data_IF_924667110391
#
_entry.id   IF_924667110391
#
_cell.length_a   1.000
_cell.length_b   1.000
_cell.length_c   1.000
_cell.angle_alpha   90.00
_cell.angle_beta   90.00
_cell.angle_gamma   90.00
#
_symmetry.space_group_name_H-M   'P 1'
#
loop_
_entity.id
_entity.type
_entity.pdbx_description
1 polymer ?
#
# COMPACT_ATOMS: atom_id res chain seq x y z
N UNK A 1 11.91 -12.49 -17.09
CA UNK A 1 12.28 -11.71 -15.96
C UNK A 1 10.83 -11.73 -15.31
N UNK A 2 10.73 -11.42 -13.74
CA UNK A 2 9.27 -11.58 -12.87
C UNK A 2 8.97 -10.46 -12.88
N UNK A 3 7.48 -10.82 -13.42
CA UNK A 3 6.51 -8.97 -12.96
C UNK A 3 6.41 -9.33 -11.66
N UNK A 4 6.04 -8.07 -11.17
CA UNK A 4 5.54 -8.01 -9.62
C UNK A 4 4.24 -8.09 -9.86
N UNK A 5 2.99 -8.12 -9.55
CA UNK A 5 2.13 -7.93 -9.71
C UNK A 5 1.60 -7.11 -8.15
N UNK A 6 2.14 -7.03 -7.04
CA UNK A 6 1.77 -6.16 -6.34
C UNK A 6 3.02 -6.57 -5.11
N UNK A 7 2.78 -4.97 -4.53
CA UNK A 7 3.41 -4.35 -3.40
C UNK A 7 3.22 -4.49 -2.27
N UNK A 8 3.65 -4.74 -1.44
CA UNK A 8 3.45 -4.26 0.36
C UNK A 8 4.27 -3.36 0.49
N UNK A 9 4.01 -2.53 0.75
CA UNK A 9 4.36 -0.99 1.62
C UNK A 9 4.35 -0.96 3.17
N UNK A 10 5.44 -1.11 3.35
CA UNK A 10 5.40 -0.27 5.40
C UNK A 10 5.30 1.22 4.93
N UNK A 11 4.41 2.01 5.69
CA UNK A 11 4.87 4.14 5.76
C UNK A 11 5.46 3.75 6.63
N UNK A 12 5.98 2.90 7.81
CA UNK A 12 6.62 3.42 8.77
C UNK A 12 8.06 2.70 8.73
N UNK A 13 9.02 3.17 8.26
CA UNK A 13 9.98 3.01 7.96
C UNK A 13 11.17 3.87 8.47
N UNK A 14 11.54 3.57 9.31
CA UNK A 14 12.66 4.52 10.14
C UNK A 14 14.26 5.19 9.04
N UNK A 15 13.90 6.05 8.91
CA UNK A 15 15.27 6.79 7.79
C UNK A 15 14.60 7.06 6.15
N UNK A 16 13.34 6.51 5.84
CA UNK A 16 12.64 6.74 4.90
C UNK A 16 11.46 6.78 4.70
N UNK A 17 10.61 7.52 4.00
CA UNK A 17 9.17 7.60 3.74
C UNK A 17 8.08 7.63 2.97
N UNK A 18 7.13 6.56 3.15
CA UNK A 18 6.47 5.30 2.35
C UNK A 18 6.08 6.33 0.83
N UNK A 19 5.37 7.78 1.37
CA UNK A 19 5.16 8.49 0.43
C UNK A 19 6.33 8.65 -0.68
N UNK A 20 7.49 8.87 -0.35
CA UNK A 20 8.92 8.79 -1.14
C UNK A 20 9.14 7.56 -2.08
N UNK A 21 8.48 6.53 -1.50
CA UNK A 21 9.08 5.60 -1.91
C UNK A 21 8.28 5.27 -3.19
N UNK A 22 6.33 4.97 -2.54
CA UNK A 22 5.52 5.11 -3.66
C UNK A 22 6.10 5.75 -4.83
N UNK A 23 6.08 6.94 -4.62
CA UNK A 23 6.52 8.46 -6.01
C UNK A 23 7.60 7.41 -6.68
N UNK A 24 8.86 6.91 -6.02
CA UNK A 24 9.70 6.40 -7.39
C UNK A 24 9.36 4.96 -7.98
N UNK A 25 8.78 4.64 -6.69
CA UNK A 25 8.00 3.18 -7.55
C UNK A 25 6.83 3.63 -8.44
N UNK A 26 6.19 4.37 -8.79
CA UNK A 26 5.17 5.13 -9.66
C UNK A 26 5.98 5.80 -11.00
N UNK A 27 7.26 5.89 -10.50
CA UNK A 27 8.01 6.20 -11.94
C UNK A 27 8.91 5.22 -12.45
N UNK A 28 9.19 4.19 -11.84
CA UNK A 28 9.65 2.60 -12.36
C UNK A 28 8.32 1.99 -13.17
N UNK A 29 7.57 1.98 -12.51
CA UNK A 29 6.41 1.28 -12.68
C UNK A 29 5.27 1.69 -12.71
N UNK A 30 4.36 2.62 -13.13
CA UNK A 30 2.92 3.50 -13.17
C UNK A 30 2.28 1.91 -12.68
N UNK A 31 2.33 0.61 -13.16
CA UNK A 31 1.09 -0.40 -13.05
C UNK A 31 1.34 -1.12 -11.89
N UNK A 32 1.76 -1.05 -11.29
CA UNK A 32 2.51 -1.96 -10.34
C UNK A 32 1.68 -1.67 -8.90
N UNK A 33 0.50 -2.75 -8.41
CA UNK A 33 -0.27 -2.55 -7.02
C UNK A 33 0.34 -2.11 -6.14
N UNK A 34 -0.27 -1.37 -5.16
CA UNK A 34 0.64 -1.09 -3.98
C UNK A 34 -0.38 -1.43 -3.12
N UNK A 35 -0.34 -2.28 -1.71
CA UNK A 35 -1.13 -2.66 -1.23
C UNK A 35 -0.02 -1.71 0.43
N UNK A 36 -0.77 -0.36 1.40
CA UNK A 36 -0.25 0.09 2.09
C UNK A 36 -0.30 -0.52 3.50
N UNK A 37 0.56 -0.47 4.37
CA UNK A 37 0.40 -0.93 5.43
C UNK A 37 0.94 0.32 6.77
N UNK A 38 0.53 0.79 7.63
CA UNK A 38 0.24 1.27 8.75
C UNK A 38 -0.22 1.13 10.09
N UNK A 39 0.51 1.63 10.91
CA UNK A 39 0.83 1.60 12.69
C UNK A 39 -0.57 2.46 13.08
N UNK A 40 -1.06 2.12 14.26
CA UNK A 40 -2.64 3.03 14.46
C UNK A 40 -1.30 4.47 15.84
N UNK A 41 -1.59 5.51 15.29
CA UNK A 41 -1.31 6.50 16.04
C UNK A 41 -0.30 7.70 15.15
N UNK A 42 -0.13 7.08 14.13
CA UNK A 42 1.17 7.59 13.18
C UNK A 42 0.11 8.74 12.64
N UNK A 43 0.68 10.30 12.51
CA UNK A 43 0.16 10.71 11.48
C UNK A 43 0.76 11.23 10.18
N UNK A 44 1.04 9.81 9.83
CA UNK A 44 2.00 9.70 8.28
C UNK A 44 0.22 10.09 7.46
N UNK A 45 1.06 11.36 6.44
CA UNK A 45 0.14 11.85 5.52
C UNK A 45 -0.99 10.43 4.84
N UNK A 46 -1.71 9.63 4.74
CA UNK A 46 -2.06 8.93 3.90
C UNK A 46 -2.78 9.49 2.98
N UNK A 47 -3.32 10.95 2.89
CA UNK A 47 -3.42 11.55 2.09
C UNK A 47 -2.82 11.69 0.56
N UNK A 48 -1.21 11.79 1.08
CA UNK A 48 -0.57 11.86 -0.09
C UNK A 48 -0.13 10.84 -0.88
N UNK A 49 -0.22 9.70 0.10
CA UNK A 49 -0.02 7.95 -0.63
C UNK A 49 -1.24 7.94 -1.66
N UNK A 50 -2.58 7.70 -0.97
CA UNK A 50 -3.65 8.26 -1.74
C UNK A 50 -3.82 9.01 -3.03
N UNK A 51 -3.24 10.19 -3.25
CA UNK A 51 -2.77 10.76 -4.16
C UNK A 51 -2.01 10.66 -5.21
N UNK A 52 -1.02 9.48 -4.61
CA UNK A 52 0.22 9.12 -5.50
C UNK A 52 -0.25 7.64 -6.47
N UNK A 53 -1.92 7.19 -6.13
CA UNK A 53 -2.47 6.46 -6.39
C UNK A 53 -2.13 4.82 -5.31
N UNK A 54 -2.83 4.58 -4.59
CA UNK A 54 -2.89 3.07 -3.97
C UNK A 54 -4.25 2.58 -4.27
N UNK A 55 -4.04 0.71 -3.96
CA UNK A 55 -5.22 0.05 -4.39
C UNK A 55 -5.66 -0.44 -3.16
N UNK A 56 -4.80 -0.11 -1.70
CA UNK A 56 -5.32 -0.09 -0.51
C UNK A 56 -4.66 0.12 0.53
N UNK A 57 -5.18 0.07 1.91
CA UNK A 57 -4.03 0.65 3.10
C UNK A 57 -4.75 -0.64 4.65
N UNK A 58 -4.07 -1.11 4.71
CA UNK A 58 -4.26 -2.44 5.91
C UNK A 58 -3.40 -1.43 7.13
N UNK A 59 -4.51 -1.11 8.37
CA UNK A 59 -3.88 -0.67 9.73
C UNK A 59 -3.13 -2.03 10.43
N UNK A 60 -2.23 -1.75 10.97
CA UNK A 60 -1.47 -2.35 12.24
C UNK A 60 -2.00 -2.08 13.22
N UNK A 61 -2.43 -3.17 14.03
CA UNK A 61 -1.94 -4.59 14.30
C UNK A 61 -2.99 -5.25 13.21
N UNK A 62 -2.32 -6.06 11.95
CA UNK A 62 -3.25 -7.19 11.19
C UNK A 62 -2.94 -8.40 11.39
N UNK A 63 -3.93 -9.45 11.40
CA UNK A 63 -4.23 -10.73 11.27
C UNK A 63 -3.58 -11.48 9.65
N UNK A 64 -3.22 -12.76 9.91
CA UNK A 64 -3.10 -13.27 8.31
C UNK A 64 -4.57 -12.76 7.49
N UNK A 65 -5.33 -13.61 8.09
CA UNK A 65 -6.68 -13.37 7.17
C UNK A 65 -7.24 -12.24 6.03
N UNK A 66 -7.03 -10.83 7.64
CA UNK A 66 -6.84 -9.66 6.65
C UNK A 66 -6.05 -9.28 6.12
N UNK A 67 -4.83 -9.79 5.88
CA UNK A 67 -3.66 -9.61 4.77
C UNK A 67 -4.35 -10.21 3.57
N UNK A 68 -4.43 -11.90 4.06
CA UNK A 68 -5.24 -12.20 2.28
C UNK A 68 -5.62 -11.42 1.76
N UNK A 69 -7.07 -11.17 2.99
CA UNK A 69 -8.06 -10.55 2.15
C UNK A 69 -8.04 -9.26 1.26
N UNK A 70 -6.76 -8.48 1.97
CA UNK A 70 -6.49 -7.04 1.04
C UNK A 70 -5.72 -7.64 0.15
N UNK A 71 -5.05 -8.41 0.14
CA UNK A 71 -4.02 -8.98 -1.23
C UNK A 71 -5.24 -9.47 -2.34
N UNK A 72 -6.59 -10.17 -1.69
CA UNK A 72 -7.24 -10.60 -2.14
C UNK A 72 -8.13 -10.10 -3.33
N UNK A 73 -8.18 -8.64 -2.71
CA UNK A 73 -9.32 -7.86 -2.99
C UNK A 73 -8.23 -6.69 -3.84
N UNK A 74 -6.97 -6.63 -3.62
CA UNK A 74 -5.88 -5.64 -4.37
C UNK A 74 -6.26 -6.33 -6.19
N UNK A 75 -5.78 -7.59 -6.11
CA UNK A 75 -5.91 -8.88 -6.91
C UNK A 75 -6.58 -8.48 -7.97
N UNK A 76 -7.64 -9.18 -7.33
CA UNK A 76 -8.73 -8.71 -7.72
C UNK A 76 -9.17 -7.60 -8.55
N UNK A 77 -10.01 -6.95 -9.77
CA UNK A 77 -10.41 -5.84 -10.09
C UNK A 77 -11.65 -5.20 -9.21
N UNK A 78 -11.92 -5.74 -8.01
CA UNK A 78 -12.69 -5.06 -6.64
C UNK A 78 -12.58 -4.01 -6.32
N UNK A 79 -11.73 -2.93 -6.60
CA UNK A 79 -11.37 -1.89 -5.73
C UNK A 79 -12.30 -1.80 -4.60
N UNK A 80 -11.81 -1.98 -3.44
CA UNK A 80 -12.58 -1.79 -2.31
C UNK A 80 -12.02 -0.43 -1.56
N UNK A 81 -12.51 0.38 -1.48
CA UNK A 81 -12.48 1.71 -0.65
C UNK A 81 -13.26 1.30 0.85
N UNK A 82 -12.26 0.75 1.48
CA UNK A 82 -12.75 0.28 3.28
C UNK A 82 -12.65 1.84 3.44
N UNK A 83 -13.74 2.39 4.12
CA UNK A 83 -13.76 3.90 4.69
C UNK A 83 -13.55 3.32 6.45
#
# INVERSE_FOLDING_TARGET
>A
KEEIDLVILDLVLPGLKGDEILARMREMDPEVKVLITTGFGEEEPLEKVKRLGIEGVLSKPFHLPALLGAIGAVLSEETTVSH
#
